data_IF_465265672332
#
_entry.id   IF_465265672332
#
_cell.length_a   1.000
_cell.length_b   1.000
_cell.length_c   1.000
_cell.angle_alpha   90.00
_cell.angle_beta   90.00
_cell.angle_gamma   90.00
#
_symmetry.space_group_name_H-M   'P 1'
#
loop_
_entity.id
_entity.type
_entity.pdbx_description
1 polymer ?
#
# COMPACT_ATOMS: atom_id res chain seq x y z
N UNK A 1 17.63 17.46 -0.79
CA UNK A 1 16.07 17.32 -0.18
C UNK A 1 15.74 16.21 -1.18
N UNK A 2 15.29 14.89 -0.49
CA UNK A 2 14.50 14.12 -1.18
C UNK A 2 12.77 13.81 -1.42
N UNK A 3 12.80 15.61 -0.93
CA UNK A 3 10.92 15.18 -1.48
C UNK A 3 10.11 15.02 -2.38
N UNK A 4 10.29 15.24 -3.33
CA UNK A 4 9.73 15.04 -4.65
C UNK A 4 10.11 13.85 -5.65
N UNK A 5 11.10 12.64 -5.04
CA UNK A 5 11.64 11.53 -5.22
C UNK A 5 10.36 10.13 -5.08
N UNK A 6 9.48 9.69 -5.46
CA UNK A 6 9.06 8.60 -5.08
C UNK A 6 9.56 7.38 -4.20
N UNK A 7 9.28 7.20 -3.05
CA UNK A 7 9.75 6.10 -2.39
C UNK A 7 8.19 4.72 -2.36
N UNK A 8 8.78 3.67 -1.26
CA UNK A 8 7.81 2.80 -1.68
C UNK A 8 7.51 2.67 0.08
N UNK A 9 6.43 2.91 0.78
CA UNK A 9 6.23 2.32 2.03
C UNK A 9 5.77 1.43 1.95
N UNK A 10 5.85 0.94 3.49
CA UNK A 10 4.78 -0.20 4.18
C UNK A 10 3.98 0.42 5.04
N UNK A 11 2.55 0.46 4.46
CA UNK A 11 0.87 0.94 5.43
C UNK A 11 0.81 -0.28 6.06
N UNK A 12 0.47 -0.18 7.37
CA UNK A 12 0.41 -1.31 8.16
C UNK A 12 -1.25 -0.72 8.67
N UNK A 13 -2.55 -1.03 9.00
CA UNK A 13 -3.53 -0.80 9.76
C UNK A 13 -3.81 -2.01 10.78
N UNK A 14 -4.54 -1.43 11.91
CA UNK A 14 -5.15 -2.27 12.71
C UNK A 14 -6.95 -1.52 13.24
N UNK A 15 -7.62 -1.90 12.11
CA UNK A 15 -9.32 -1.57 12.58
C UNK A 15 -10.09 -2.06 13.21
N UNK A 16 -10.74 -1.56 14.54
CA UNK A 16 -11.31 -2.44 15.26
C UNK A 16 -12.91 -2.45 14.62
N UNK A 17 -13.17 -1.57 13.88
CA UNK A 17 -14.55 -1.28 13.55
C UNK A 17 -15.06 -1.95 11.92
N UNK A 18 -15.64 -2.87 11.62
CA UNK A 18 -15.60 -3.25 10.05
C UNK A 18 -16.51 -1.99 9.10
N UNK A 19 -16.96 -1.02 9.80
CA UNK A 19 -17.50 -0.30 8.33
C UNK A 19 -16.44 0.69 8.16
N UNK A 20 -15.62 1.23 9.31
CA UNK A 20 -14.39 2.09 9.00
C UNK A 20 -13.66 0.86 8.46
N UNK A 21 -12.86 -0.28 9.02
CA UNK A 21 -12.32 -0.69 7.58
C UNK A 21 -12.48 -1.13 6.49
N UNK A 22 -13.73 -1.06 5.79
CA UNK A 22 -14.21 -0.77 4.65
C UNK A 22 -13.76 0.43 3.74
N UNK A 23 -13.81 1.43 4.50
CA UNK A 23 -13.29 2.66 4.40
C UNK A 23 -12.10 3.07 3.74
N UNK A 24 -10.73 2.43 4.80
CA UNK A 24 -9.81 2.71 5.32
C UNK A 24 -9.09 1.61 4.23
N UNK A 25 -9.49 0.22 4.36
CA UNK A 25 -9.28 -0.88 3.20
C UNK A 25 -9.33 -0.15 1.64
N UNK A 26 -10.51 0.49 0.81
CA UNK A 26 -10.66 1.01 0.22
C UNK A 26 -9.84 2.25 -0.48
N UNK A 27 -9.93 3.03 0.26
CA UNK A 27 -8.21 4.28 0.35
C UNK A 27 -7.38 3.82 0.41
N UNK A 28 -6.73 2.76 0.94
CA UNK A 28 -5.18 2.39 0.79
C UNK A 28 -5.37 1.95 -0.89
N UNK A 29 -6.26 0.84 -1.44
CA UNK A 29 -6.42 0.00 -2.67
C UNK A 29 -6.30 1.06 -3.69
N UNK A 30 -6.77 2.54 -3.71
CA UNK A 30 -6.35 3.62 -4.76
C UNK A 30 -5.10 3.94 -4.91
N UNK A 31 -4.11 3.96 -4.11
CA UNK A 31 -2.57 3.92 -3.88
C UNK A 31 -1.77 3.12 -3.58
N UNK A 32 -1.92 2.00 -3.54
CA UNK A 32 -0.83 0.61 -3.38
C UNK A 32 -1.53 -0.20 -3.45
N UNK A 33 -0.42 -1.68 -3.37
CA UNK A 33 -1.07 -2.85 -3.83
C UNK A 33 -1.21 -3.83 -2.41
N UNK A 34 -1.94 -4.61 -2.13
CA UNK A 34 -2.37 -5.33 -0.94
C UNK A 34 -1.32 -6.20 -1.09
N UNK A 35 -0.52 -6.76 0.16
CA UNK A 35 0.49 -7.46 0.34
C UNK A 35 -0.04 -8.88 1.43
N UNK A 36 -0.87 -8.29 2.48
CA UNK A 36 -1.82 -8.63 3.22
C UNK A 36 -2.99 -8.21 3.56
N UNK A 37 -4.01 -8.83 4.19
CA UNK A 37 -5.14 -8.52 4.45
C UNK A 37 -4.80 -6.70 4.91
N UNK A 38 -4.61 -6.37 6.13
CA UNK A 38 -3.97 -5.29 6.67
C UNK A 38 -3.03 -4.64 6.17
N UNK A 39 -2.31 -5.22 5.14
CA UNK A 39 -0.88 -4.65 4.87
C UNK A 39 -0.87 -4.35 3.52
N UNK A 40 0.21 -3.31 3.37
CA UNK A 40 -0.01 -2.39 1.45
C UNK A 40 1.31 -2.23 1.48
N UNK A 41 1.65 -2.20 0.00
CA UNK A 41 2.98 -1.85 -0.56
C UNK A 41 2.47 -0.41 -1.44
N UNK A 42 2.78 0.86 -1.06
CA UNK A 42 2.48 2.40 -1.58
C UNK A 42 4.04 2.75 -1.82
N UNK A 43 4.06 3.05 -3.37
CA UNK A 43 4.86 3.74 -3.38
C UNK A 43 4.36 5.57 -3.77
N UNK A 44 4.88 6.32 -3.33
CA UNK A 44 4.61 7.69 -2.99
C UNK A 44 5.26 8.56 -2.96
N UNK A 45 5.65 9.60 -3.34
CA UNK A 45 6.42 10.86 -2.57
C UNK A 45 6.21 10.98 -1.34
N UNK A 46 7.04 11.35 -0.35
CA UNK A 46 6.81 11.80 1.36
C UNK A 46 5.84 12.41 0.90
N UNK A 47 5.09 13.59 0.39
CA UNK A 47 3.94 14.86 0.16
C UNK A 47 2.56 13.90 0.06
N UNK A 48 3.06 12.90 -0.79
CA UNK A 48 1.64 12.26 -1.31
C UNK A 48 1.38 10.99 -0.16
N UNK A 49 2.76 10.91 0.32
CA UNK A 49 2.47 9.68 2.05
C UNK A 49 1.44 10.75 3.00
N UNK A 50 2.07 11.85 3.10
CA UNK A 50 1.11 12.95 4.15
C UNK A 50 -0.32 13.08 3.74
N UNK A 51 -0.93 12.81 2.44
CA UNK A 51 -1.85 13.24 2.12
C UNK A 51 -2.52 11.99 2.43
N UNK A 52 -2.27 11.02 1.93
CA UNK A 52 -2.91 9.88 2.53
C UNK A 52 -3.40 9.92 3.54
N UNK A 53 -2.31 9.79 4.33
CA UNK A 53 -2.20 9.58 6.05
C UNK A 53 -3.76 10.91 6.52
N UNK A 54 -3.64 11.82 5.71
CA UNK A 54 -4.63 13.06 7.00
C UNK A 54 -6.06 12.42 6.02
N UNK A 55 -5.73 12.17 5.01
CA UNK A 55 -7.43 11.38 4.15
C UNK A 55 -7.45 10.35 5.12
N UNK A 56 -7.03 9.27 5.44
CA UNK A 56 -7.31 7.85 6.25
C UNK A 56 -7.20 8.80 7.87
N UNK A 57 -6.95 9.37 8.59
CA UNK A 57 -6.94 9.77 9.61
C UNK A 57 -8.82 10.22 9.83
N UNK A 58 -9.28 11.05 8.95
CA UNK A 58 -10.46 11.27 9.03
C UNK A 58 -11.27 10.15 8.63
N UNK A 59 -10.76 8.86 8.47
CA UNK A 59 -11.81 7.64 8.23
C UNK A 59 -11.39 6.94 9.77
N UNK A 60 -10.91 6.97 10.18
CA UNK A 60 -10.96 6.08 11.87
C UNK A 60 -11.14 7.27 12.93
N UNK A 61 -11.15 6.24 13.83
CA UNK A 61 -11.24 6.58 15.95
C UNK A 61 -9.60 6.25 16.20
N UNK A 62 -9.08 7.43 16.35
CA UNK A 62 -8.01 7.22 17.04
C UNK A 62 -7.56 6.84 18.47
N UNK A 63 -8.39 6.37 19.36
CA UNK A 63 -8.40 5.56 20.35
C UNK A 63 -8.29 4.46 20.39
N UNK A 64 -9.42 4.08 19.14
CA UNK A 64 -9.54 2.18 18.84
C UNK A 64 -8.94 1.70 17.83
N UNK A 65 -8.28 2.38 16.91
CA UNK A 65 -7.47 2.09 15.51
C UNK A 65 -6.05 2.59 15.64
N UNK A 66 -5.03 1.94 14.60
CA UNK A 66 -3.85 2.35 14.55
C UNK A 66 -3.81 2.09 12.95
N UNK A 67 -2.92 2.98 12.41
CA UNK A 67 -1.97 3.15 11.03
C UNK A 67 -0.98 3.49 11.63
N UNK A 68 0.30 2.64 10.53
CA UNK A 68 1.35 2.64 10.87
C UNK A 68 1.77 2.61 9.04
N UNK A 69 3.01 4.11 9.35
CA UNK A 69 3.53 4.01 7.46
C UNK A 69 5.28 4.00 8.14
N UNK A 70 5.76 3.18 7.01
CA UNK A 70 7.68 2.88 7.35
C UNK A 70 8.09 2.79 5.70
N UNK A 71 8.99 3.72 5.89
CA UNK A 71 9.50 3.81 4.43
C UNK A 71 10.44 2.23 4.26
N UNK A 72 10.29 2.22 2.90
CA UNK A 72 11.02 0.57 2.53
C UNK A 72 11.96 1.32 2.02
N UNK A 73 13.68 0.80 1.80
CA UNK A 73 14.69 0.91 1.38
C UNK A 73 14.32 0.40 -0.27
N UNK A 74 15.19 1.13 -1.26
CA UNK A 74 15.00 1.00 -2.67
C UNK A 74 15.47 -0.09 -3.15
N UNK A 75 16.23 -1.20 -2.19
CA UNK A 75 16.78 -2.73 -2.22
C UNK A 75 16.48 -2.99 -0.76
N UNK A 76 15.12 -3.82 -0.74
CA UNK A 76 14.73 -4.18 0.56
C UNK A 76 15.05 -5.84 -0.54
N UNK A 77 15.42 -6.93 1.23
CA UNK A 77 15.12 -7.66 1.10
C UNK A 77 13.70 -8.21 1.51
N UNK A 78 12.69 -9.07 0.67
CA UNK A 78 11.38 -9.26 1.28
C UNK A 78 10.81 -10.60 1.19
N UNK A 79 10.79 -11.53 2.02
CA UNK A 79 9.93 -13.06 2.44
C UNK A 79 9.11 -13.06 2.80
N UNK A 80 8.14 -13.41 1.93
CA UNK A 80 6.46 -13.68 2.30
C UNK A 80 6.38 -15.15 2.77
N UNK A 81 5.56 -15.75 4.04
CA UNK A 81 5.92 -16.89 4.27
C UNK A 81 4.27 -17.21 4.51
N UNK A 82 3.45 -18.37 4.08
CA UNK A 82 2.14 -18.15 4.54
C UNK A 82 1.46 -18.40 2.91
N UNK A 83 -0.46 -18.10 3.02
CA UNK A 83 -0.79 -18.31 2.08
C UNK A 83 -1.06 -17.15 0.90
N UNK A 84 0.29 -17.33 -0.19
CA UNK A 84 0.19 -16.28 -1.22
C UNK A 84 -1.32 -15.83 -1.88
N UNK A 85 -1.56 -14.38 -1.79
CA UNK A 85 -2.76 -14.10 -2.85
C UNK A 85 -2.45 -14.58 -4.57
N UNK A 86 -1.65 -15.18 -4.94
CA UNK A 86 -1.18 -15.76 -6.18
C UNK A 86 -2.46 -17.30 -6.32
N UNK A 87 -2.72 -17.52 -7.14
CA UNK A 87 -3.08 -18.74 -7.89
C UNK A 87 -2.15 -20.05 -7.70
N UNK A 88 -2.65 -21.14 -7.64
CA UNK A 88 -1.69 -22.23 -7.75
C UNK A 88 -1.07 -22.42 -8.91
N UNK A 89 0.23 -22.37 -8.85
CA UNK A 89 0.88 -22.33 -10.22
C UNK A 89 1.59 -21.30 -10.94
N UNK A 90 1.41 -20.05 -10.22
CA UNK A 90 1.71 -18.51 -10.46
C UNK A 90 2.88 -18.13 -9.52
N UNK A 91 3.96 -18.29 -9.45
CA UNK A 91 5.49 -17.85 -9.14
C UNK A 91 5.90 -16.53 -9.42
N UNK A 92 5.47 -15.53 -8.55
CA UNK A 92 6.19 -14.07 -8.78
C UNK A 92 7.55 -14.42 -9.09
N UNK A 93 8.52 -15.26 -9.85
CA UNK A 93 9.70 -15.43 -10.51
C UNK A 93 10.32 -14.04 -10.98
N UNK A 94 11.10 -13.51 -10.12
CA UNK A 94 12.08 -12.92 -10.27
C UNK A 94 12.66 -11.61 -9.51
N UNK A 95 13.72 -12.19 -8.60
CA UNK A 95 14.44 -11.22 -7.59
C UNK A 95 14.26 -10.29 -7.40
N UNK A 96 14.03 -9.28 -7.26
CA UNK A 96 13.94 -7.92 -7.15
C UNK A 96 12.73 -6.94 -6.87
N UNK A 97 12.29 -7.00 -5.55
CA UNK A 97 11.29 -6.03 -5.13
C UNK A 97 11.97 -4.79 -5.00
N UNK A 98 12.69 -4.27 -5.75
CA UNK A 98 12.67 -2.91 -5.99
C UNK A 98 11.12 -2.38 -6.24
N UNK A 99 11.38 -1.09 -5.42
CA UNK A 99 9.96 -0.17 -5.44
C UNK A 99 9.51 0.15 -7.03
N UNK A 100 10.27 0.05 -8.55
CA UNK A 100 9.77 0.02 -9.23
C UNK A 100 9.23 -0.45 -9.97
N UNK A 101 9.08 -2.12 -9.35
CA UNK A 101 8.01 -2.89 -10.35
C UNK A 101 7.01 -3.45 -9.41
N UNK A 102 7.02 -3.20 -7.88
CA UNK A 102 5.33 -2.81 -7.40
C UNK A 102 4.82 -1.64 -7.86
N UNK A 103 5.60 -0.07 -8.09
CA UNK A 103 5.34 0.68 -8.68
C UNK A 103 4.64 0.43 -10.27
N UNK A 104 5.11 -0.88 -10.98
CA UNK A 104 4.70 -1.04 -12.09
C UNK A 104 3.34 -1.47 -11.91
N UNK A 105 2.94 -2.56 -11.27
CA UNK A 105 1.83 -3.64 -10.49
C UNK A 105 0.36 -2.24 -9.92
N UNK A 106 1.09 -1.51 -9.20
CA UNK A 106 -0.07 -0.13 -8.76
C UNK A 106 -0.45 0.83 -9.79
N UNK A 107 0.25 0.90 -10.99
CA UNK A 107 0.36 1.76 -11.93
C UNK A 107 -0.76 1.33 -13.13
N UNK A 108 -0.72 -0.14 -13.00
CA UNK A 108 -1.77 -0.91 -14.06
C UNK A 108 -3.25 -0.41 -13.20
N UNK A 109 -3.41 -0.23 -11.86
CA UNK A 109 -5.15 -0.37 -11.54
C UNK A 109 -5.05 1.26 -11.95
N UNK A 110 -4.28 2.18 -12.57
CA UNK A 110 -5.02 3.80 -13.34
C UNK A 110 -5.57 3.08 -14.87
N UNK A 111 -5.84 2.59 -14.91
CA UNK A 111 -7.05 2.37 -16.53
C UNK A 111 -8.36 1.55 -16.42
N UNK A 112 -9.04 3.05 -15.27
CA UNK A 112 -10.52 2.50 -15.66
C UNK A 112 -11.17 3.59 -15.13
N UNK A 113 -11.02 5.16 -15.48
CA UNK A 113 -12.34 6.20 -14.82
C UNK A 113 -11.54 7.54 -15.15
N UNK A 114 -11.50 7.93 -16.76
CA UNK A 114 -11.95 9.49 -16.69
C UNK A 114 -12.28 9.07 -18.40
N UNK A 115 -13.11 10.24 -18.57
CA UNK A 115 -14.30 9.92 -20.28
C UNK A 115 -15.70 9.68 -19.66
N UNK A 116 -16.59 10.48 -19.27
CA UNK A 116 -17.86 11.02 -20.17
C UNK A 116 -17.01 11.77 -21.62
#
# INVERSE_FOLDING_TARGET
MAIHKPQTFLLAYDIADPERLVRVHRSCKQWGVPIQYSVFLVPLTPAGMRGLIAGLRSLIDERADDIRVYPIPARAEIEQYGRQGLPEGIELVGGRFGGEKIAALAARGRRKRLGE
#
